data_IF_612707640265
#
_entry.id   IF_612707640265
#
_cell.length_a   1.000
_cell.length_b   1.000
_cell.length_c   1.000
_cell.angle_alpha   90.00
_cell.angle_beta   90.00
_cell.angle_gamma   90.00
#
_symmetry.space_group_name_H-M   'P 1'
#
loop_
_entity.id
_entity.type
_entity.pdbx_description
1 polymer ?
#
# COMPACT_ATOMS: atom_id res chain seq x y z
N UNK A 1 -12.24 -8.22 -26.38
CA UNK A 1 -12.42 -8.04 -24.88
C UNK A 1 -11.12 -7.44 -23.96
N UNK A 2 -10.88 -5.91 -24.17
CA UNK A 2 -9.15 -5.99 -23.23
C UNK A 2 -10.44 -6.72 -21.86
N UNK A 3 -9.60 -7.47 -21.05
CA UNK A 3 -9.64 -8.09 -20.04
C UNK A 3 -9.11 -6.93 -19.19
N UNK A 4 -9.72 -6.27 -18.38
CA UNK A 4 -9.33 -5.34 -17.46
C UNK A 4 -8.79 -5.95 -16.49
N UNK A 5 -7.41 -6.16 -15.40
CA UNK A 5 -6.74 -6.71 -15.24
C UNK A 5 -7.64 -6.82 -14.08
N UNK A 6 -8.67 -7.96 -13.57
CA UNK A 6 -9.02 -8.40 -12.56
C UNK A 6 -8.27 -8.62 -11.19
N UNK A 7 -8.21 -7.55 -10.02
CA UNK A 7 -7.79 -7.40 -9.20
C UNK A 7 -7.33 -9.04 -8.59
N UNK A 8 -6.03 -9.62 -8.38
CA UNK A 8 -5.99 -10.85 -8.23
C UNK A 8 -6.71 -10.71 -6.56
N UNK A 9 -7.73 -11.31 -6.23
CA UNK A 9 -7.85 -11.70 -5.08
C UNK A 9 -7.51 -12.63 -4.24
N UNK A 10 -6.52 -12.84 -4.06
CA UNK A 10 -5.72 -13.88 -2.94
C UNK A 10 -4.55 -12.56 -2.69
N UNK A 11 -4.07 -11.98 -3.96
CA UNK A 11 -3.37 -11.02 -3.83
C UNK A 11 -3.79 -9.79 -2.52
N UNK A 12 -4.70 -9.12 -3.22
CA UNK A 12 -5.69 -7.95 -2.02
C UNK A 12 -5.90 -8.72 -0.46
N UNK A 13 -6.55 -10.16 -0.64
CA UNK A 13 -6.38 -11.03 0.83
C UNK A 13 -4.98 -10.68 1.05
N UNK A 14 -4.22 -11.76 0.69
CA UNK A 14 -2.75 -11.02 1.75
C UNK A 14 -2.54 -9.85 1.49
N UNK A 15 -2.44 -8.72 0.94
CA UNK A 15 -2.39 -7.37 1.21
C UNK A 15 -3.12 -6.82 2.57
N UNK A 16 -4.28 -7.19 2.39
CA UNK A 16 -5.63 -7.12 3.60
C UNK A 16 -4.66 -7.37 5.04
N UNK A 17 -4.70 -8.84 5.44
CA UNK A 17 -4.55 -10.17 5.73
C UNK A 17 -2.91 -8.81 6.11
N UNK A 18 -2.16 -8.83 5.69
CA UNK A 18 -1.09 -8.50 6.08
C UNK A 18 -0.77 -6.82 7.34
N UNK A 19 -1.91 -5.61 6.47
CA UNK A 19 -2.00 -4.94 6.85
C UNK A 19 -2.71 -5.01 8.19
N UNK A 20 -3.53 -5.66 8.41
CA UNK A 20 -3.94 -6.03 9.97
C UNK A 20 -3.51 -6.98 10.77
N UNK A 21 -2.63 -7.52 10.58
CA UNK A 21 -1.29 -7.89 11.35
C UNK A 21 -0.66 -6.89 11.70
N UNK A 22 -0.32 -5.62 11.11
CA UNK A 22 0.28 -4.87 10.98
C UNK A 22 -0.71 -3.24 12.29
N UNK A 23 -1.50 -3.95 12.61
CA UNK A 23 -2.58 -2.97 13.26
C UNK A 23 -1.74 -2.70 14.66
N UNK A 24 -1.66 -1.31 14.75
CA UNK A 24 -0.92 -0.49 15.87
C UNK A 24 0.51 -1.09 15.88
N UNK A 25 1.13 -1.51 14.73
CA UNK A 25 2.78 -1.15 14.83
C UNK A 25 3.38 0.36 14.19
N UNK A 26 4.49 0.42 14.68
CA UNK A 26 4.97 1.67 13.72
C UNK A 26 5.12 1.78 12.20
N UNK A 27 4.44 3.08 11.78
CA UNK A 27 4.70 3.56 10.77
C UNK A 27 5.47 2.60 9.73
N UNK A 28 6.61 3.24 9.97
CA UNK A 28 7.88 2.84 9.12
C UNK A 28 7.63 0.73 8.79
N UNK A 29 7.14 0.28 9.77
CA UNK A 29 6.82 -1.15 9.53
C UNK A 29 5.92 -1.46 8.76
N UNK A 30 4.82 -0.46 8.35
CA UNK A 30 3.98 -0.68 7.42
C UNK A 30 4.57 -0.13 5.94
N UNK A 31 4.98 1.07 6.38
CA UNK A 31 5.91 1.28 4.90
C UNK A 31 6.89 0.40 4.01
N UNK A 32 7.48 -0.14 5.20
CA UNK A 32 8.49 -1.41 5.00
C UNK A 32 7.53 -2.78 3.88
N UNK A 33 6.78 -3.07 5.04
CA UNK A 33 5.80 -4.27 4.44
C UNK A 33 5.13 -3.73 3.05
N UNK A 34 4.69 -2.66 2.60
CA UNK A 34 4.19 -2.26 1.40
C UNK A 34 4.85 -2.14 0.49
N UNK A 35 6.23 -1.66 1.07
CA UNK A 35 6.89 -2.21 -0.62
C UNK A 35 8.03 -2.99 -0.55
N UNK A 36 7.92 -4.41 0.26
CA UNK A 36 7.94 -5.61 -0.08
C UNK A 36 6.47 -6.66 -1.21
N UNK A 37 5.42 -5.75 -0.91
CA UNK A 37 4.28 -6.25 -1.32
C UNK A 37 4.12 -5.50 -2.21
N UNK A 38 4.68 -4.15 -3.38
CA UNK A 38 4.40 -3.36 -3.88
C UNK A 38 5.61 -4.41 -4.58
N UNK A 39 6.98 -4.86 -4.62
CA UNK A 39 8.07 -4.74 -5.15
C UNK A 39 8.61 -3.69 -5.47
N UNK A 40 8.34 -2.62 -5.18
CA UNK A 40 8.97 -1.38 -5.28
C UNK A 40 9.31 -0.17 -3.91
N UNK A 41 10.06 1.10 -4.05
CA UNK A 41 9.83 1.73 -2.73
C UNK A 41 8.61 2.61 -2.79
N UNK A 42 8.15 2.35 -1.75
CA UNK A 42 7.17 3.14 -1.08
C UNK A 42 7.96 4.62 -0.41
N UNK A 43 7.40 5.84 -0.69
CA UNK A 43 7.82 6.98 0.24
C UNK A 43 6.28 7.43 0.87
N UNK A 44 6.28 7.51 2.08
CA UNK A 44 5.45 8.40 3.08
C UNK A 44 6.07 9.63 3.36
N UNK A 45 4.92 10.48 3.49
CA UNK A 45 4.96 11.97 4.57
C UNK A 45 3.60 12.07 5.42
N UNK A 46 3.70 11.54 6.92
CA UNK A 46 3.32 11.79 7.71
C UNK A 46 3.04 13.13 7.88
N UNK A 47 1.69 13.81 8.46
CA UNK A 47 1.77 14.88 8.41
C UNK A 47 0.51 14.94 9.63
N UNK A 48 0.80 16.10 11.18
CA UNK A 48 -0.05 15.65 12.19
C UNK A 48 -1.50 16.24 11.80
N UNK A 49 -1.14 17.21 10.84
CA UNK A 49 -2.28 18.67 10.76
C UNK A 49 -3.25 18.21 9.24
N UNK A 50 -2.64 17.12 8.50
CA UNK A 50 -3.23 16.97 7.15
C UNK A 50 -3.29 14.80 6.85
N UNK A 51 -3.83 14.77 5.97
CA UNK A 51 -3.69 13.35 5.39
C UNK A 51 -2.59 13.11 4.96
N UNK A 52 -2.16 12.00 5.34
CA UNK A 52 -0.77 11.20 4.83
C UNK A 52 -0.66 11.52 3.34
N UNK A 53 0.89 11.79 2.55
CA UNK A 53 0.67 11.63 1.57
C UNK A 53 2.00 11.07 1.72
N UNK A 54 1.41 9.78 0.43
CA UNK A 54 1.64 8.36 0.27
C UNK A 54 1.67 8.04 -0.86
N UNK A 55 3.21 7.69 -1.70
CA UNK A 55 3.52 7.65 -3.03
C UNK A 55 4.61 6.15 -3.23
N UNK A 56 4.16 5.47 -4.55
CA UNK A 56 5.25 4.17 -5.18
C UNK A 56 6.17 4.82 -5.93
N UNK A 57 7.05 4.14 -6.01
CA UNK A 57 8.70 5.11 -6.99
C UNK A 57 8.67 3.77 -7.52
N UNK A 58 7.55 3.65 -8.53
CA UNK A 58 7.99 2.37 -9.70
C UNK A 58 8.28 2.93 -10.89
N UNK A 59 9.49 2.05 -11.46
CA UNK A 59 9.62 2.48 -13.16
C UNK A 59 8.69 1.45 -13.92
N UNK A 60 7.36 1.89 -14.08
CA UNK A 60 6.53 0.85 -15.43
C UNK A 60 5.52 1.47 -15.09
N UNK A 61 4.71 0.60 -15.35
CA UNK A 61 2.88 0.33 -15.75
C UNK A 61 2.38 0.45 -13.75
N UNK A 62 1.50 1.40 -13.43
CA UNK A 62 0.65 1.15 -12.23
C UNK A 62 0.15 -0.54 -12.44
N UNK A 63 -0.06 -1.15 -11.21
CA UNK A 63 -0.39 -2.71 -11.03
C UNK A 63 -1.89 -1.89 -9.97
N UNK A 64 -2.80 -2.95 -10.30
CA UNK A 64 -4.50 -2.80 -10.01
C UNK A 64 -4.17 -2.62 -8.47
N UNK A 65 -3.03 -3.40 -7.37
CA UNK A 65 -2.82 -3.37 -6.39
C UNK A 65 -2.07 -2.19 -5.41
N UNK A 66 -1.64 -1.57 -6.41
CA UNK A 66 -0.64 0.23 -5.94
C UNK A 66 -1.95 0.78 -5.49
N UNK A 67 -3.28 1.14 -5.79
CA UNK A 67 -4.46 1.93 -5.19
C UNK A 67 -4.52 1.30 -3.88
N UNK A 68 -4.99 0.10 -3.91
CA UNK A 68 -5.00 -0.78 -2.31
C UNK A 68 -3.95 -0.34 -1.37
N UNK A 69 -2.47 -0.29 -1.92
CA UNK A 69 -1.52 -0.45 -0.82
C UNK A 69 -1.59 1.15 -0.17
N UNK A 70 -1.29 2.31 -1.60
CA UNK A 70 -1.35 3.66 -0.81
C UNK A 70 -2.79 3.91 -0.16
N UNK A 71 -3.91 3.27 -0.47
CA UNK A 71 -4.96 3.76 0.32
C UNK A 71 -4.88 2.69 1.82
N UNK A 72 -4.26 1.58 2.05
CA UNK A 72 -4.47 1.25 3.86
C UNK A 72 -2.90 2.02 3.99
N UNK A 73 -1.55 2.16 3.18
CA UNK A 73 -0.75 2.95 4.34
C UNK A 73 -1.41 4.31 4.64
N UNK A 74 -2.03 5.02 3.89
CA UNK A 74 -3.11 6.37 3.90
C UNK A 74 -3.93 6.43 5.55
N UNK A 75 -4.26 5.34 5.64
CA UNK A 75 -5.25 4.77 7.10
C UNK A 75 -4.65 4.53 8.28
N UNK A 76 -3.24 3.94 8.08
CA UNK A 76 -2.40 3.27 8.99
C UNK A 76 -1.92 3.87 10.64
N UNK A 77 -1.56 5.42 10.18
CA UNK A 77 -1.28 6.33 11.27
C UNK A 77 -2.45 7.15 11.53
N UNK A 78 -4.01 7.03 11.40
CA UNK A 78 -4.67 8.00 11.34
C UNK A 78 -5.81 7.24 12.82
#
# INVERSE_FOLDING_TARGET
MDKQPALDADLVFTIVSRFDQLEGADAEVAVRSAAELAECPVGVRWSEDAEPTVWLEREGLARSTDELLLHRLRHHDS
#
